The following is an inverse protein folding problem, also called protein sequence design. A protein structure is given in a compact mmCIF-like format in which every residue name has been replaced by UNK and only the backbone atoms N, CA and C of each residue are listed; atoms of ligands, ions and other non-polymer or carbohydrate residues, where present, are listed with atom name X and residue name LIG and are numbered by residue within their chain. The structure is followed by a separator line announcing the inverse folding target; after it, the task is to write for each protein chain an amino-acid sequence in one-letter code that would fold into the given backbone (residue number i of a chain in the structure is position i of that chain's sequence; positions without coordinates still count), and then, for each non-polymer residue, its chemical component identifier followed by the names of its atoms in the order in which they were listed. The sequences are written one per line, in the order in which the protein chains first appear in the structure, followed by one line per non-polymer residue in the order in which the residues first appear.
data_IF_292650332782
#
_entry.id   IF_292650332782
#
_cell.length_a   1.000
_cell.length_b   1.000
_cell.length_c   1.000
_cell.angle_alpha   90.00
_cell.angle_beta   90.00
_cell.angle_gamma   90.00
#
_symmetry.space_group_name_H-M   'P 1'
#
loop_
_entity.id
_entity.type
_entity.pdbx_description
1 polymer ?
#
# COMPACT_ATOMS: atom_id res chain seq x y z
N UNK A 1 69.72 35.87 24.20
CA UNK A 1 68.52 34.96 23.42
C UNK A 1 68.85 35.61 21.72
N UNK A 2 69.61 34.19 21.04
CA UNK A 2 69.80 34.50 19.80
C UNK A 2 68.36 34.80 19.04
N UNK A 3 68.41 35.63 17.98
CA UNK A 3 67.46 35.87 16.94
C UNK A 3 66.55 34.41 16.13
N UNK A 4 67.95 33.24 16.29
CA UNK A 4 67.33 31.66 15.57
C UNK A 4 66.43 31.15 16.46
N UNK A 5 66.57 31.31 17.78
CA UNK A 5 65.50 30.34 19.02
C UNK A 5 64.51 31.34 18.99
N UNK A 6 64.15 32.56 18.87
CA UNK A 6 62.84 33.08 19.15
C UNK A 6 62.20 32.41 18.07
N UNK A 7 62.88 32.69 16.58
CA UNK A 7 62.09 31.95 15.40
C UNK A 7 61.43 30.41 15.62
N UNK A 8 62.62 29.66 15.91
CA UNK A 8 62.03 28.36 16.33
C UNK A 8 60.20 28.06 17.37
N UNK A 9 60.78 28.90 18.71
CA UNK A 9 59.73 29.21 19.38
C UNK A 9 58.52 29.54 18.78
N UNK A 10 58.56 30.59 18.38
CA UNK A 10 57.12 31.02 17.70
C UNK A 10 56.66 30.25 16.74
N UNK A 11 57.28 29.58 15.68
CA UNK A 11 57.11 28.59 14.63
C UNK A 11 56.26 26.85 15.38
N UNK A 12 57.20 27.00 16.61
CA UNK A 12 56.61 26.46 17.57
C UNK A 12 54.86 26.41 18.11
N UNK A 13 54.52 27.93 18.68
CA UNK A 13 53.45 28.52 19.05
C UNK A 13 52.24 28.17 17.63
N UNK A 14 52.95 28.34 16.95
CA UNK A 14 51.93 28.46 15.36
C UNK A 14 51.33 27.26 14.78
N UNK A 15 52.75 26.55 15.09
CA UNK A 15 52.00 24.97 15.10
C UNK A 15 50.99 24.83 16.11
N UNK A 16 51.55 24.84 17.28
CA UNK A 16 50.12 24.24 18.02
C UNK A 16 48.88 25.03 18.08
N UNK A 17 48.72 26.64 17.95
CA UNK A 17 47.57 26.62 17.74
C UNK A 17 46.47 26.48 16.51
N UNK A 18 47.69 26.33 15.44
CA UNK A 18 46.38 25.63 14.53
C UNK A 18 45.79 23.78 14.52
N UNK A 19 46.93 22.87 15.53
CA UNK A 19 46.47 21.95 15.95
C UNK A 19 45.26 21.94 17.20
N UNK A 20 44.97 23.09 17.16
CA UNK A 20 43.66 22.98 18.53
C UNK A 20 42.33 23.60 17.84
N UNK A 21 43.23 24.43 16.32
CA UNK A 21 41.87 24.85 15.71
C UNK A 21 41.26 23.89 14.76
N UNK A 22 41.90 22.68 14.32
CA UNK A 22 41.37 21.81 13.36
C UNK A 22 40.29 20.87 13.95
N UNK A 23 40.53 20.42 15.63
CA UNK A 23 39.73 19.84 15.99
C UNK A 23 38.29 20.61 16.29
N UNK A 24 38.48 21.52 16.33
CA UNK A 24 37.36 22.62 16.48
C UNK A 24 36.28 22.61 15.46
N UNK A 25 37.10 22.99 14.56
CA UNK A 25 36.63 23.11 13.01
C UNK A 25 35.62 21.81 12.52
N UNK A 26 36.29 20.86 12.40
CA UNK A 26 35.84 19.52 12.42
C UNK A 26 34.84 18.91 13.08
N UNK A 27 34.78 19.43 14.38
CA UNK A 27 33.81 19.48 15.64
C UNK A 27 32.47 20.09 14.72
N UNK A 28 32.73 20.83 14.44
CA UNK A 28 31.64 22.34 14.07
C UNK A 28 30.89 21.92 12.37
N UNK A 29 31.66 21.12 12.08
CA UNK A 29 31.47 20.77 10.65
C UNK A 29 30.45 18.90 10.46
N UNK A 30 30.77 18.35 11.82
CA UNK A 30 30.15 17.44 11.75
C UNK A 30 28.75 17.43 12.89
N UNK A 31 28.74 18.76 13.33
CA UNK A 31 27.35 19.20 14.29
C UNK A 31 26.64 19.87 12.94
N UNK A 32 26.82 20.41 12.17
CA UNK A 32 26.79 20.81 11.08
C UNK A 32 25.73 20.14 9.96
N UNK A 33 26.58 19.31 10.10
CA UNK A 33 26.06 17.41 9.03
C UNK A 33 25.14 17.30 10.06
N UNK A 34 25.37 16.62 10.72
CA UNK A 34 24.41 15.73 11.97
C UNK A 34 23.28 16.50 12.15
N UNK A 35 22.85 18.31 11.96
CA UNK A 35 21.90 18.78 11.80
C UNK A 35 20.83 18.83 10.59
N UNK A 36 21.68 18.90 9.49
CA UNK A 36 21.11 18.68 7.51
C UNK A 36 20.45 17.25 7.96
N UNK A 37 21.53 16.11 8.20
CA UNK A 37 20.89 14.73 8.40
C UNK A 37 19.76 13.96 9.03
N UNK A 38 19.32 15.31 10.32
CA UNK A 38 18.19 15.46 11.08
C UNK A 38 16.92 16.41 10.47
N UNK A 39 17.17 17.39 9.56
CA UNK A 39 16.11 18.09 9.05
C UNK A 39 15.93 17.15 7.98
N UNK A 40 16.36 15.94 7.04
CA UNK A 40 16.18 15.21 6.38
C UNK A 40 15.72 14.32 6.96
N UNK A 41 15.94 13.70 7.79
CA UNK A 41 15.14 12.62 8.61
C UNK A 41 14.04 12.63 8.58
N UNK A 42 13.01 14.16 9.13
CA UNK A 42 12.26 14.69 10.07
C UNK A 42 10.89 14.80 8.96
N UNK A 43 10.98 15.50 8.21
CA UNK A 43 9.88 15.24 6.84
C UNK A 43 9.88 13.73 6.45
N UNK A 44 10.27 12.86 5.86
CA UNK A 44 10.39 11.67 5.95
C UNK A 44 9.34 11.21 6.76
N UNK A 45 10.04 11.43 7.90
CA UNK A 45 9.43 10.38 9.49
C UNK A 45 7.57 11.18 9.40
N UNK A 46 7.35 12.73 9.39
CA UNK A 46 5.95 12.93 9.03
C UNK A 46 5.76 12.33 7.93
N UNK A 47 5.92 12.29 7.11
CA UNK A 47 5.42 11.60 5.88
C UNK A 47 5.22 9.97 6.48
N UNK A 48 5.81 9.19 6.60
CA UNK A 48 5.44 7.92 6.94
C UNK A 48 4.62 7.89 8.32
N UNK A 49 4.31 8.89 9.25
CA UNK A 49 3.36 8.88 10.56
C UNK A 49 2.37 9.74 9.74
N UNK A 50 1.99 10.25 8.73
CA UNK A 50 0.94 10.67 8.00
C UNK A 50 0.40 9.32 7.03
N UNK A 51 1.25 8.58 6.94
CA UNK A 51 1.09 7.40 5.63
C UNK A 51 0.33 6.39 6.56
N UNK A 52 1.27 6.22 8.13
CA UNK A 52 0.28 5.27 8.61
C UNK A 52 -0.57 5.64 9.66
N UNK A 53 -0.77 6.83 9.92
CA UNK A 53 -2.24 7.52 10.18
C UNK A 53 -3.65 7.54 9.67
N UNK A 54 -2.91 7.66 8.35
CA UNK A 54 -3.60 7.62 6.76
C UNK A 54 -4.43 5.85 6.96
N UNK A 55 -3.25 5.00 6.23
CA UNK A 55 -3.86 4.20 6.56
C UNK A 55 -4.48 2.95 8.26
N UNK A 56 -4.25 3.25 8.88
CA UNK A 56 -5.25 3.38 10.16
C UNK A 56 -6.40 3.92 10.14
N UNK A 57 -6.66 5.10 9.74
CA UNK A 57 -8.24 5.79 9.22
C UNK A 57 -8.42 5.15 8.05
N UNK A 58 -8.51 5.08 7.34
CA UNK A 58 -8.74 3.81 5.90
C UNK A 58 -9.05 2.00 6.39
N UNK A 59 -9.17 1.93 8.09
CA UNK A 59 -9.43 0.48 8.32
C UNK A 59 -8.09 -0.60 7.78
N UNK A 60 -7.65 -0.14 7.08
CA UNK A 60 -6.29 -0.89 6.42
C UNK A 60 -5.50 -2.16 6.64
N UNK A 61 -5.83 -1.67 8.69
CA UNK A 61 -5.10 -2.41 9.30
C UNK A 61 -5.51 -3.36 10.15
N UNK A 62 -6.90 -3.27 9.90
CA UNK A 62 -7.83 -4.38 10.11
C UNK A 62 -8.26 -5.40 9.02
N UNK A 63 -7.95 -4.98 7.35
CA UNK A 63 -8.25 -5.38 6.59
C UNK A 63 -6.78 -6.70 6.21
N UNK A 64 -5.50 -6.31 6.65
CA UNK A 64 -4.44 -6.88 6.49
C UNK A 64 -4.85 -8.23 7.16
N UNK A 65 -6.01 -8.25 7.69
CA UNK A 65 -5.62 -9.84 8.65
C UNK A 65 -6.54 -10.58 8.22
N UNK A 66 -7.75 -9.97 7.01
CA UNK A 66 -8.86 -10.48 6.40
C UNK A 66 -8.30 -10.46 4.45
N UNK A 67 -6.84 -10.05 4.20
CA UNK A 67 -6.96 -9.87 3.32
C UNK A 67 -6.65 -10.97 2.16
N UNK A 68 -6.85 -12.36 2.41
CA UNK A 68 -6.70 -13.32 1.19
C UNK A 68 -8.29 -14.23 0.48
N UNK A 69 -9.19 -14.07 1.38
CA UNK A 69 -10.29 -14.78 0.86
C UNK A 69 -11.32 -13.89 0.49
N UNK A 70 -11.34 -12.73 0.92
CA UNK A 70 -12.84 -11.83 1.47
C UNK A 70 -13.33 -11.19 0.21
N UNK A 71 -11.80 -10.17 -0.14
CA UNK A 71 -12.22 -9.75 -1.40
C UNK A 71 -13.26 -10.81 -2.63
N UNK A 72 -12.92 -12.07 -2.44
CA UNK A 72 -12.91 -13.19 -3.82
C UNK A 72 -13.82 -13.56 -3.57
N UNK A 73 -14.69 -13.83 -1.88
CA UNK A 73 -15.76 -13.97 -1.97
C UNK A 73 -17.06 -13.22 -2.29
N UNK A 74 -16.56 -12.02 -1.69
CA UNK A 74 -17.93 -10.94 -1.61
C UNK A 74 -17.59 -10.69 -3.66
N UNK A 75 -17.09 -10.47 -4.74
CA UNK A 75 -16.89 -11.15 -5.56
C UNK A 75 -18.05 -12.38 -6.26
N UNK A 76 -18.01 -13.27 -5.81
CA UNK A 76 -18.02 -14.44 -6.05
C UNK A 76 -19.55 -14.51 -5.90
N UNK A 77 -20.28 -13.92 -4.54
CA UNK A 77 -21.36 -13.80 -4.43
C UNK A 77 -22.14 -12.64 -4.91
N UNK A 78 -21.48 -11.09 -5.41
CA UNK A 78 -21.87 -10.55 -6.67
C UNK A 78 -22.45 -10.98 -7.67
N UNK A 79 -21.39 -11.91 -8.53
CA UNK A 79 -21.26 -12.38 -9.46
C UNK A 79 -22.59 -13.12 -9.92
N UNK A 80 -22.83 -14.32 -8.05
CA UNK A 80 -24.13 -14.95 -8.10
C UNK A 80 -25.11 -13.92 -8.22
N UNK A 81 -25.35 -13.05 -7.35
CA UNK A 81 -26.44 -11.80 -7.42
C UNK A 81 -26.70 -11.59 -8.80
N UNK A 82 -26.11 -11.40 -9.79
CA UNK A 82 -26.23 -10.90 -10.93
C UNK A 82 -26.72 -11.94 -11.73
N UNK A 83 -26.45 -13.29 -11.38
CA UNK A 83 -26.36 -14.23 -12.20
C UNK A 83 -28.08 -14.64 -11.87
N UNK A 84 -28.60 -14.65 -10.82
CA UNK A 84 -29.93 -14.72 -10.64
C UNK A 84 -30.99 -13.72 -10.97
N UNK A 85 -29.92 -12.36 -10.80
CA UNK A 85 -31.06 -10.91 -11.23
C UNK A 85 -31.14 -10.77 -12.91
N UNK A 86 -29.65 -12.01 -13.48
CA UNK A 86 -30.08 -12.11 -15.39
C UNK A 86 -31.13 -13.13 -15.69
N UNK A 87 -31.32 -14.16 -14.60
CA UNK A 87 -32.67 -14.77 -14.69
C UNK A 87 -34.60 -14.32 -14.14
N UNK A 88 -34.17 -13.53 -13.46
CA UNK A 88 -35.22 -12.76 -12.95
C UNK A 88 -35.52 -11.68 -13.74
N UNK A 89 -34.92 -11.18 -14.32
CA UNK A 89 -35.18 -10.28 -15.80
C UNK A 89 -35.85 -11.09 -16.82
N UNK A 90 -35.35 -12.03 -17.36
CA UNK A 90 -36.08 -13.23 -17.86
C UNK A 90 -37.38 -13.37 -18.05
N UNK A 91 -37.26 -13.97 -16.61
CA UNK A 91 -38.54 -14.47 -16.45
C UNK A 91 -39.70 -13.76 -16.48
N UNK A 92 -39.07 -12.10 -15.70
CA UNK A 92 -40.28 -10.64 -15.69
C UNK A 92 -40.19 -10.02 -17.11
N UNK A 93 -39.84 -10.36 -18.26
CA UNK A 93 -39.55 -10.30 -19.46
C UNK A 93 -40.79 -11.03 -19.89
N UNK A 94 -40.93 -12.58 -19.80
CA UNK A 94 -41.72 -13.32 -19.93
C UNK A 94 -43.40 -13.37 -19.45
N UNK A 95 -43.40 -12.52 -18.67
CA UNK A 95 -45.11 -11.99 -17.81
C UNK A 95 -45.05 -10.44 -18.47
N UNK A 96 -44.41 -9.74 -19.17
CA UNK A 96 -44.89 -8.41 -19.55
C UNK A 96 -45.67 -8.24 -20.62
N UNK A 97 -46.67 -8.29 -20.74
CA UNK A 97 -47.17 -7.99 -21.93
C UNK A 97 -47.33 -6.04 -22.26
N UNK A 98 -46.45 -5.84 -23.74
CA UNK A 98 -46.28 -6.76 -25.44
C UNK A 98 -45.31 -6.91 -25.57
N UNK A 99 -45.54 -7.42 -26.67
CA UNK A 99 -44.34 -8.28 -27.41
C UNK A 99 -42.83 -7.28 -27.62
N UNK A 100 -43.25 -6.24 -27.91
CA UNK A 100 -41.65 -5.44 -28.24
C UNK A 100 -40.96 -5.75 -27.32
N UNK A 101 -41.55 -4.88 -25.74
CA UNK A 101 -41.16 -4.04 -24.90
C UNK A 101 -40.50 -5.78 -24.32
N UNK A 102 -41.43 -6.88 -24.42
CA UNK A 102 -40.90 -8.32 -23.77
C UNK A 102 -39.14 -8.64 -24.43
N UNK A 103 -38.96 -8.55 -25.77
CA UNK A 103 -37.48 -8.99 -25.82
C UNK A 103 -36.09 -8.09 -25.63
N UNK A 104 -36.38 -7.51 -25.13
CA UNK A 104 -35.55 -6.34 -25.01
C UNK A 104 -34.51 -6.56 -23.55
N UNK A 105 -35.93 -6.88 -22.22
CA UNK A 105 -35.45 -7.55 -20.81
C UNK A 105 -34.45 -9.39 -21.08
N UNK A 106 -35.33 -9.56 -21.85
CA UNK A 106 -34.62 -11.22 -21.99
C UNK A 106 -33.82 -10.73 -22.66
N UNK A 107 -33.54 -10.66 -23.76
CA UNK A 107 -32.28 -10.67 -24.34
C UNK A 107 -31.08 -9.95 -23.62
N UNK A 108 -31.16 -9.00 -22.75
CA UNK A 108 -30.46 -8.48 -21.40
C UNK A 108 -30.45 -9.37 -20.68
N UNK A 109 -31.28 -10.19 -20.03
CA UNK A 109 -30.98 -11.43 -18.39
C UNK A 109 -30.56 -12.39 -19.31
N UNK A 110 -30.30 -13.00 -20.61
CA UNK A 110 -29.49 -13.95 -21.49
C UNK A 110 -28.49 -13.63 -21.07
N UNK A 111 -27.93 -12.11 -21.85
CA UNK A 111 -26.58 -12.04 -21.86
C UNK A 111 -25.59 -11.68 -20.73
N UNK A 112 -26.83 -11.17 -19.17
CA UNK A 112 -26.21 -11.39 -18.25
C UNK A 112 -25.79 -12.53 -17.74
N UNK A 113 -26.70 -13.27 -17.81
CA UNK A 113 -26.68 -14.78 -17.03
C UNK A 113 -25.15 -15.67 -17.78
N UNK A 114 -25.08 -15.59 -18.94
CA UNK A 114 -24.07 -16.03 -19.86
C UNK A 114 -22.86 -15.23 -19.30
N UNK A 115 -23.22 -14.05 -19.70
CA UNK A 115 -21.45 -13.05 -19.16
C UNK A 115 -21.42 -13.81 -17.18
N UNK A 116 -22.11 -13.32 -16.79
CA UNK A 116 -21.95 -14.02 -15.29
C UNK A 116 -21.90 -15.39 -14.90
N UNK A 117 -22.05 -16.61 -15.60
CA UNK A 117 -21.63 -17.74 -15.44
C UNK A 117 -20.34 -17.60 -15.99
N UNK A 118 -20.19 -17.34 -17.19
CA UNK A 118 -18.47 -17.79 -17.49
C UNK A 118 -17.44 -16.71 -16.34
N UNK A 119 -18.30 -16.03 -15.99
CA UNK A 119 -17.21 -15.25 -14.41
C UNK A 119 -17.27 -16.35 -13.53
N UNK A 120 -17.97 -16.51 -13.25
CA UNK A 120 -18.22 -17.22 -11.86
C UNK A 120 -17.40 -18.54 -12.29
N UNK A 121 -17.38 -19.48 -13.32
CA UNK A 121 -16.77 -20.70 -13.85
C UNK A 121 -15.06 -20.03 -13.80
N UNK A 122 -14.54 -19.07 -14.47
CA UNK A 122 -13.44 -18.27 -13.88
C UNK A 122 -13.30 -18.48 -12.73
N UNK A 123 -13.93 -18.13 -12.04
CA UNK A 123 -13.88 -17.11 -10.24
C UNK A 123 -13.63 -18.81 -9.19
N UNK A 124 -14.22 -19.63 -9.78
CA UNK A 124 -14.14 -21.22 -9.15
C UNK A 124 -13.48 -21.75 -8.89
N UNK A 125 -11.59 -21.94 -9.60
CA UNK A 125 -10.83 -22.53 -9.35
C UNK A 125 -9.97 -21.65 -7.90
N UNK A 126 -10.17 -20.57 -8.49
CA UNK A 126 -9.46 -19.54 -7.30
C UNK A 126 -10.24 -19.49 -5.99
N UNK A 127 -11.88 -19.55 -5.98
CA UNK A 127 -13.00 -19.86 -4.88
C UNK A 127 -11.93 -21.20 -4.01
N UNK A 128 -11.53 -22.31 -5.02
CA UNK A 128 -10.97 -23.70 -4.78
C UNK A 128 -9.86 -23.34 -4.06
N UNK A 129 -8.58 -22.61 -4.56
CA UNK A 129 -7.67 -22.27 -3.82
C UNK A 129 -7.88 -21.75 -2.23
N UNK A 130 -8.72 -20.62 -2.42
CA UNK A 130 -8.99 -19.76 -1.16
C UNK A 130 -9.25 -20.46 -0.45
N UNK A 131 -10.46 -21.60 -0.13
CA UNK A 131 -11.14 -22.58 0.76
C UNK A 131 -10.28 -22.88 0.85
N UNK A 132 -9.42 -24.37 0.51
CA UNK A 132 -8.57 -24.66 0.91
C UNK A 132 -7.25 -23.87 1.77
N UNK A 133 -6.58 -22.80 0.94
CA UNK A 133 -5.97 -22.46 1.91
C UNK A 133 -6.60 -21.90 3.43
N UNK A 134 -7.41 -21.52 3.68
CA UNK A 134 -8.47 -21.00 4.85
C UNK A 134 -8.14 -22.50 5.94
N UNK A 135 -9.09 -23.66 5.00
CA UNK A 135 -8.79 -24.84 6.29
C UNK A 135 -7.81 -25.64 6.29
N UNK A 136 -6.76 -24.84 5.59
CA UNK A 136 -5.39 -25.59 5.70
C UNK A 136 -4.91 -24.69 7.03
N UNK A 137 -5.39 -23.52 7.16
CA UNK A 137 -4.74 -22.41 8.44
C UNK A 137 -5.16 -22.87 9.90
N UNK A 138 -6.35 -23.48 9.69
CA UNK A 138 -7.39 -24.10 10.71
C UNK A 138 -6.65 -25.12 11.49
N UNK A 139 -6.28 -25.67 10.57
CA UNK A 139 -5.66 -27.59 11.60
C UNK A 139 -4.16 -27.35 11.94
N UNK A 140 -3.66 -25.97 11.88
CA UNK A 140 -2.43 -25.70 12.96
C UNK A 140 -3.09 -25.04 14.16
#
# INVERSE_FOLDING_TARGET
MTKRKKKRISEKMRRYNLSLQRPQEEFRRRVIESERMRKEREPEERRRERWRKWKKWLGLADFTEYDGPFPIFISAVFFLVIFLGGISLCVLGLFKGPYKIQIMPILYGILLTIWSAKALIIFYPVLKAVIIALFEDRKK
#
